data_IF_479538667321
#
_entry.id   IF_479538667321
#
_cell.length_a   1.000
_cell.length_b   1.000
_cell.length_c   1.000
_cell.angle_alpha   90.00
_cell.angle_beta   90.00
_cell.angle_gamma   90.00
#
_symmetry.space_group_name_H-M   'P 1'
#
loop_
_entity.id
_entity.type
_entity.pdbx_description
1 polymer ?
#
# COMPACT_ATOMS: atom_id res chain seq x y z
N UNK A 1 -4.77 -9.97 -6.96
CA UNK A 1 -3.56 -10.43 -5.75
C UNK A 1 -2.55 -9.32 -6.04
N UNK A 2 -2.61 -8.16 -4.83
CA UNK A 2 -1.27 -7.64 -4.55
C UNK A 2 -2.00 -7.29 -3.09
N UNK A 3 -0.76 -7.88 -2.14
CA UNK A 3 -0.93 -8.05 -0.70
C UNK A 3 0.35 -7.31 -0.02
N UNK A 4 0.95 -6.82 -0.46
CA UNK A 4 1.90 -6.27 0.41
C UNK A 4 1.50 -5.12 1.19
N UNK A 5 1.07 -5.69 2.49
CA UNK A 5 0.91 -4.75 3.57
C UNK A 5 1.94 -4.03 4.08
N UNK A 6 1.99 -2.93 4.33
CA UNK A 6 2.93 -1.81 4.48
C UNK A 6 2.29 -1.09 5.61
N UNK A 7 3.43 -0.03 6.59
CA UNK A 7 3.34 1.06 7.71
C UNK A 7 3.49 2.08 6.96
N UNK A 8 2.88 3.39 6.88
CA UNK A 8 3.12 4.65 6.78
C UNK A 8 2.64 5.43 7.72
N UNK A 9 3.38 6.67 7.28
CA UNK A 9 3.39 8.02 8.04
C UNK A 9 2.06 8.61 7.64
N UNK A 10 0.96 8.74 8.29
CA UNK A 10 0.02 9.58 8.33
C UNK A 10 0.13 10.83 6.87
N UNK A 11 0.28 11.09 5.78
CA UNK A 11 0.72 12.32 5.17
C UNK A 11 -0.10 13.78 6.06
N UNK A 12 -1.38 13.78 6.50
CA UNK A 12 -1.85 14.76 7.09
C UNK A 12 -1.67 15.11 8.92
N UNK A 13 -0.92 13.78 9.80
CA UNK A 13 -0.42 13.73 10.78
C UNK A 13 0.98 12.65 10.72
N UNK A 14 1.91 13.09 11.10
CA UNK A 14 3.13 12.27 11.00
C UNK A 14 2.95 10.96 12.16
N UNK A 15 2.41 11.50 13.25
CA UNK A 15 2.46 11.02 14.10
C UNK A 15 1.28 9.78 14.37
N UNK A 16 0.73 9.75 13.40
CA UNK A 16 0.01 8.44 12.89
C UNK A 16 0.48 7.77 11.78
N UNK A 17 0.16 6.35 12.07
CA UNK A 17 0.54 5.37 11.29
C UNK A 17 -0.06 4.32 11.05
N UNK A 18 -0.69 4.09 9.57
CA UNK A 18 -1.48 3.43 8.73
C UNK A 18 -1.13 2.27 8.10
N UNK A 19 -1.54 0.97 8.57
CA UNK A 19 -1.38 0.20 7.86
C UNK A 19 -2.18 0.09 6.42
N UNK A 20 -1.81 -0.14 5.52
CA UNK A 20 -2.67 -0.37 3.78
C UNK A 20 -1.85 -1.46 3.29
N UNK A 21 -2.18 -1.30 2.23
CA UNK A 21 -1.97 -2.57 0.89
C UNK A 21 -1.46 -1.96 0.03
N UNK A 22 -0.55 -2.08 -1.04
CA UNK A 22 -0.06 -1.47 -2.16
C UNK A 22 -0.99 -2.53 -2.70
N UNK A 23 -1.46 -1.56 -3.60
CA UNK A 23 -2.45 -2.33 -4.86
C UNK A 23 -1.82 -2.21 -6.22
N UNK A 24 -0.64 -1.30 -6.79
CA UNK A 24 0.10 -0.75 -7.88
C UNK A 24 1.15 -0.12 -7.17
N UNK A 25 2.58 -0.48 -8.16
CA UNK A 25 3.76 -0.07 -8.51
C UNK A 25 4.47 1.07 -9.23
N UNK A 26 5.08 1.81 -9.10
CA UNK A 26 5.95 3.07 -10.13
C UNK A 26 5.45 2.19 -11.66
N UNK A 27 5.34 2.99 -12.55
CA UNK A 27 5.13 2.42 -14.24
C UNK A 27 4.11 1.49 -13.96
N UNK A 28 3.12 0.68 -13.14
CA UNK A 28 2.13 0.13 -13.30
C UNK A 28 0.90 0.89 -13.64
N UNK A 29 -0.74 0.05 -14.08
CA UNK A 29 -1.33 1.36 -14.37
C UNK A 29 -2.59 0.24 -13.34
N UNK A 30 -3.15 1.72 -12.89
CA UNK A 30 -4.13 1.04 -11.81
C UNK A 30 -5.34 1.56 -11.81
N UNK A 31 -6.55 0.83 -12.26
CA UNK A 31 -8.00 1.04 -12.45
C UNK A 31 -9.20 1.43 -11.42
N UNK A 32 -9.35 3.10 -11.08
CA UNK A 32 -10.33 3.21 -9.99
C UNK A 32 -11.44 3.18 -10.31
N UNK A 33 -12.49 2.10 -9.93
CA UNK A 33 -13.61 1.96 -9.61
C UNK A 33 -14.72 2.78 -9.56
N UNK A 34 -14.20 3.77 -9.25
CA UNK A 34 -15.80 4.87 -9.16
C UNK A 34 -15.67 5.51 -9.92
N UNK A 35 -14.76 6.03 -11.06
CA UNK A 35 -14.56 6.77 -12.61
C UNK A 35 -14.32 6.36 -13.53
N UNK A 36 -13.87 5.20 -13.19
CA UNK A 36 -13.38 4.49 -14.69
C UNK A 36 -12.31 4.83 -15.00
N UNK A 37 -11.93 5.55 -14.44
CA UNK A 37 -10.52 6.03 -14.86
C UNK A 37 -9.05 5.18 -14.40
N UNK A 38 -8.15 5.12 -15.52
CA UNK A 38 -7.05 4.20 -15.25
C UNK A 38 -6.05 5.60 -15.35
N UNK A 39 -4.94 5.29 -14.07
CA UNK A 39 -3.83 6.18 -13.63
C UNK A 39 -2.48 5.46 -14.03
N UNK A 40 -1.89 6.01 -14.67
CA UNK A 40 -0.54 5.41 -14.49
C UNK A 40 0.37 5.56 -13.34
N UNK A 41 0.81 4.83 -12.36
CA UNK A 41 1.86 5.34 -10.87
C UNK A 41 3.27 6.02 -11.71
N UNK A 42 3.41 7.54 -10.95
CA UNK A 42 4.33 7.85 -11.67
C UNK A 42 5.91 6.89 -10.77
N UNK A 43 6.82 7.09 -10.97
CA UNK A 43 8.08 6.98 -10.71
C UNK A 43 8.22 7.72 -9.25
N UNK A 44 8.79 6.26 -7.99
CA UNK A 44 8.85 6.69 -6.88
C UNK A 44 7.71 7.15 -5.82
N UNK A 45 6.39 6.70 -6.66
CA UNK A 45 5.10 6.24 -6.13
C UNK A 45 4.73 5.15 -6.12
N UNK A 46 3.79 4.76 -5.23
CA UNK A 46 2.50 3.70 -5.13
C UNK A 46 1.21 4.12 -4.75
N UNK A 47 0.33 2.80 -5.52
CA UNK A 47 -1.07 3.27 -5.35
C UNK A 47 -1.26 2.22 -4.10
N UNK A 48 -2.34 2.77 -3.18
CA UNK A 48 -2.43 2.31 -1.71
C UNK A 48 -3.81 2.41 -1.48
N UNK A 49 -4.25 0.89 -0.94
CA UNK A 49 -5.63 0.92 -0.52
C UNK A 49 -5.78 0.14 0.80
N UNK A 50 -6.86 0.91 1.71
CA UNK A 50 -6.57 0.27 3.05
C UNK A 50 -7.87 -0.70 2.94
N UNK A 51 -7.85 -2.03 4.17
CA UNK A 51 -8.82 -2.54 4.25
C UNK A 51 -9.84 -2.51 4.79
N UNK A 52 -10.65 -1.48 5.52
CA UNK A 52 -11.78 -0.60 5.37
C UNK A 52 -11.75 0.26 4.42
N UNK A 53 -12.53 0.08 3.29
CA UNK A 53 -12.88 1.14 2.27
C UNK A 53 -14.14 2.23 2.86
N UNK A 54 -14.45 2.36 3.51
CA UNK A 54 -15.50 2.97 3.93
C UNK A 54 -14.98 3.93 5.32
N UNK A 55 -13.63 4.13 5.84
CA UNK A 55 -13.41 4.99 6.44
C UNK A 55 -12.21 5.23 6.97
N UNK A 56 -11.21 4.95 5.59
CA UNK A 56 -9.81 4.71 5.24
C UNK A 56 -9.79 6.30 4.61
N UNK A 57 -9.00 7.15 5.05
CA UNK A 57 -8.40 7.93 3.94
C UNK A 57 -7.08 7.05 2.92
N UNK A 58 -7.27 6.85 1.83
CA UNK A 58 -6.56 5.73 0.62
C UNK A 58 -5.96 6.84 -0.81
N UNK A 59 -5.10 6.09 -1.38
CA UNK A 59 -4.95 6.95 -2.81
C UNK A 59 -6.15 6.80 -3.45
N UNK A 60 -7.44 6.63 -3.26
CA UNK A 60 -8.74 7.00 -3.86
C UNK A 60 -9.11 8.35 -3.41
N UNK A 61 -8.71 9.00 -2.54
CA UNK A 61 -9.01 10.07 -2.08
C UNK A 61 -7.67 11.13 -2.06
N UNK A 62 -6.50 10.50 -2.43
CA UNK A 62 -5.34 11.32 -2.53
C UNK A 62 -4.23 10.92 -3.55
N UNK A 63 -4.72 10.51 -4.13
CA UNK A 63 -3.89 9.76 -5.47
C UNK A 63 -3.05 8.93 -5.30
N UNK A 64 -1.80 8.52 -6.01
CA UNK A 64 -0.71 7.93 -5.55
C UNK A 64 0.01 8.53 -4.47
N UNK A 65 1.35 8.11 -3.37
CA UNK A 65 1.85 8.17 -2.83
C UNK A 65 3.17 8.10 -2.63
N UNK A 66 4.17 8.81 -2.21
CA UNK A 66 5.49 8.64 -2.42
C UNK A 66 6.42 7.19 -1.29
N UNK A 67 6.77 6.42 -2.06
CA UNK A 67 7.54 5.11 -1.68
C UNK A 67 8.15 5.82 -0.39
N UNK A 68 8.75 6.22 -0.27
CA UNK A 68 9.70 7.19 0.95
C UNK A 68 8.55 7.55 2.00
N UNK A 69 7.25 6.93 2.01
CA UNK A 69 6.25 7.36 3.21
C UNK A 69 6.38 6.24 3.69
N UNK A 70 6.85 4.85 3.36
CA UNK A 70 6.68 3.51 3.88
C UNK A 70 7.83 3.33 4.66
N UNK A 71 7.71 2.97 5.84
CA UNK A 71 8.59 2.60 7.22
C UNK A 71 8.83 1.66 7.17
N UNK A 72 7.73 0.53 6.45
CA UNK A 72 8.48 -0.94 6.73
C UNK A 72 6.95 -2.09 6.30
N UNK A 73 7.42 -3.12 6.04
CA UNK A 73 6.58 -3.77 5.53
C UNK A 73 6.04 -5.00 6.49
N UNK A 74 5.03 -5.41 6.78
CA UNK A 74 4.28 -6.33 8.18
C UNK A 74 4.96 -8.07 7.43
N UNK A 75 5.11 -8.38 8.02
CA UNK A 75 5.57 -9.61 7.59
C UNK A 75 4.76 -10.75 8.42
N UNK A 76 4.75 -10.63 9.72
CA UNK A 76 3.87 -11.67 10.23
C UNK A 76 2.10 -10.84 11.25
N UNK A 77 1.44 -11.83 11.30
CA UNK A 77 0.31 -11.82 12.25
C UNK A 77 0.36 -12.38 13.53
N UNK A 78 0.02 -11.47 14.51
CA UNK A 78 0.20 -12.03 16.08
C UNK A 78 -0.92 -12.70 16.53
N UNK A 79 -1.97 -12.31 15.93
CA UNK A 79 -3.66 -12.38 16.70
C UNK A 79 -4.24 -11.75 15.61
N UNK A 80 -5.36 -12.15 15.73
CA UNK A 80 -5.90 -13.51 16.68
C UNK A 80 -5.25 -14.44 16.72
N UNK A 81 -5.85 -15.81 17.39
CA UNK A 81 -4.44 -16.51 17.39
C UNK A 81 -4.64 -18.15 16.15
N UNK A 82 -5.99 -17.59 15.54
CA UNK A 82 -6.48 -18.49 14.66
C UNK A 82 -6.02 -17.85 13.34
N UNK A 83 -5.34 -16.61 13.25
CA UNK A 83 -4.78 -15.65 12.21
C UNK A 83 -3.35 -15.68 12.36
N UNK A 84 -2.45 -16.64 13.51
CA UNK A 84 -1.43 -16.05 13.99
C UNK A 84 -0.38 -17.00 12.34
N UNK A 85 0.37 -16.49 12.00
CA UNK A 85 1.12 -16.86 10.84
C UNK A 85 1.94 -15.80 9.94
N UNK A 86 2.88 -16.05 9.60
CA UNK A 86 3.56 -15.54 7.97
C UNK A 86 2.88 -14.56 6.82
N UNK A 87 2.74 -13.57 6.59
CA UNK A 87 1.68 -12.62 5.06
C UNK A 87 2.46 -12.97 4.54
N UNK A 88 2.09 -14.07 3.47
CA UNK A 88 2.09 -14.09 1.93
C UNK A 88 2.81 -12.99 1.59
N UNK A 89 4.34 -12.75 1.30
CA UNK A 89 4.13 -11.39 0.70
C UNK A 89 4.71 -11.91 -1.20
N UNK A 90 3.92 -11.68 -2.10
CA UNK A 90 4.09 -11.60 -3.73
C UNK A 90 5.18 -10.73 -3.61
N UNK A 91 6.15 -11.52 -4.93
CA UNK A 91 7.68 -11.65 -4.56
C UNK A 91 8.18 -9.95 -4.33
N UNK A 92 9.42 -9.99 -3.19
CA UNK A 92 9.44 -8.79 -2.58
C UNK A 92 10.73 -8.56 -3.49
N UNK A 93 11.23 -8.97 -4.82
CA UNK A 93 11.92 -8.42 -5.73
C UNK A 93 11.36 -7.02 -6.94
N UNK A 94 9.81 -7.11 -6.68
CA UNK A 94 9.54 -5.78 -7.41
C UNK A 94 9.78 -4.75 -6.61
N UNK A 95 9.77 -4.76 -5.12
CA UNK A 95 9.95 -3.21 -4.30
C UNK A 95 11.31 -2.94 -4.22
N UNK A 96 12.38 -4.24 -3.87
CA UNK A 96 13.48 -3.98 -3.78
C UNK A 96 13.98 -3.13 -5.04
N UNK A 97 13.87 -3.88 -6.17
CA UNK A 97 14.33 -3.01 -7.56
C UNK A 97 13.88 -1.83 -7.98
N UNK A 98 12.97 -0.82 -7.18
CA UNK A 98 11.94 0.13 -7.34
C UNK A 98 12.79 1.17 -5.79
N UNK A 99 13.50 0.61 -4.62
CA UNK A 99 13.95 0.98 -3.96
C UNK A 99 15.97 0.93 -3.97
N UNK A 100 16.39 0.28 -4.99
CA UNK A 100 17.64 0.13 -5.30
C UNK A 100 17.94 1.74 -6.22
#
# INVERSE_FOLDING_TARGET
MHDVIYVSSSPTNHKETHIKTIAALPGEWYGTHHNNDVIKIPSGHCWVEGDNSASSIDSKSFGPIPLALIRGRVTHVVWPPQRIGSVKSTPQQRLSSVLE
#
